data_IF_069263549607
#
_entry.id   IF_069263549607
#
_cell.length_a   1.000
_cell.length_b   1.000
_cell.length_c   1.000
_cell.angle_alpha   90.00
_cell.angle_beta   90.00
_cell.angle_gamma   90.00
#
_symmetry.space_group_name_H-M   'P 1'
#
loop_
_entity.id
_entity.type
_entity.pdbx_description
1 polymer ?
#
# COMPACT_ATOMS: atom_id res chain seq x y z
N UNK A 1 -9.56 16.42 -52.55
CA UNK A 1 -9.41 16.98 -50.71
C UNK A 1 -8.22 18.28 -50.95
N UNK A 2 -7.10 18.27 -50.95
CA UNK A 2 -6.39 19.48 -50.97
C UNK A 2 -6.78 20.82 -51.27
N UNK A 3 -7.49 21.31 -52.61
CA UNK A 3 -8.05 22.34 -52.88
C UNK A 3 -9.52 22.80 -51.82
N UNK A 4 -9.84 22.24 -51.40
CA UNK A 4 -10.82 22.66 -50.39
C UNK A 4 -9.99 22.96 -49.18
N UNK A 5 -9.30 22.01 -48.42
CA UNK A 5 -7.95 22.86 -47.50
C UNK A 5 -7.94 24.07 -47.46
N UNK A 6 -7.27 24.28 -48.90
CA UNK A 6 -6.43 25.30 -48.94
C UNK A 6 -7.72 26.69 -49.55
N UNK A 7 -8.91 26.36 -49.87
CA UNK A 7 -10.09 27.29 -49.97
C UNK A 7 -10.34 27.76 -48.32
N UNK A 8 -10.69 26.81 -47.77
CA UNK A 8 -10.63 27.06 -46.29
C UNK A 8 -9.62 28.13 -45.30
N UNK A 9 -8.55 27.64 -45.64
CA UNK A 9 -7.21 28.17 -44.86
C UNK A 9 -6.90 29.57 -45.65
N UNK A 10 -7.54 29.86 -46.54
CA UNK A 10 -7.70 31.18 -47.70
C UNK A 10 -8.91 32.15 -46.92
N UNK A 11 -10.02 31.33 -46.33
CA UNK A 11 -11.22 31.96 -46.42
C UNK A 11 -10.83 32.30 -45.01
N UNK A 12 -10.22 31.74 -44.04
CA UNK A 12 -10.17 31.92 -42.59
C UNK A 12 -9.49 32.71 -42.31
N UNK A 13 -7.98 32.82 -43.04
CA UNK A 13 -6.97 33.82 -43.42
C UNK A 13 -8.23 35.36 -43.51
N UNK A 14 -8.86 35.50 -44.76
CA UNK A 14 -9.33 36.73 -45.11
C UNK A 14 -10.40 37.23 -43.91
N UNK A 15 -11.10 35.95 -43.46
CA UNK A 15 -11.85 36.23 -42.06
C UNK A 15 -11.50 37.40 -40.87
N UNK A 16 -10.30 36.39 -40.49
CA UNK A 16 -9.39 36.93 -39.24
C UNK A 16 -8.90 38.77 -39.84
N UNK A 17 -8.45 38.75 -40.93
CA UNK A 17 -7.82 40.00 -41.72
C UNK A 17 -9.64 41.42 -41.44
N UNK A 18 -10.14 40.53 -42.07
CA UNK A 18 -11.62 41.30 -42.13
C UNK A 18 -12.50 41.63 -40.84
N UNK A 19 -12.03 41.02 -39.95
CA UNK A 19 -13.04 40.82 -38.53
C UNK A 19 -11.97 41.47 -37.63
N UNK A 20 -10.95 41.32 -37.63
CA UNK A 20 -10.26 41.53 -36.66
C UNK A 20 -9.33 42.65 -36.70
N UNK A 21 -8.34 42.46 -37.70
CA UNK A 21 -7.26 43.82 -38.22
C UNK A 21 -8.15 44.87 -38.80
N UNK A 22 -9.53 44.59 -39.92
CA UNK A 22 -10.23 45.74 -40.11
C UNK A 22 -10.09 46.20 -41.33
N UNK A 23 -9.50 45.06 -42.24
CA UNK A 23 -8.93 45.64 -43.53
C UNK A 23 -10.67 45.28 -44.54
N UNK A 24 -10.61 45.94 -45.40
CA UNK A 24 -11.67 45.78 -46.60
C UNK A 24 -12.14 44.57 -47.22
N UNK A 25 -13.32 44.26 -47.75
CA UNK A 25 -13.13 43.38 -48.28
C UNK A 25 -12.91 43.23 -49.69
N UNK A 26 -12.68 44.51 -49.95
CA UNK A 26 -12.03 44.57 -51.26
C UNK A 26 -10.67 44.86 -51.53
N UNK A 27 -9.51 44.63 -50.59
CA UNK A 27 -8.26 44.20 -50.08
C UNK A 27 -8.36 43.14 -50.01
N UNK A 28 -9.16 41.78 -49.73
CA UNK A 28 -8.85 40.78 -49.40
C UNK A 28 -9.37 39.78 -50.71
N UNK A 29 -10.29 40.37 -51.58
CA UNK A 29 -10.36 39.96 -53.01
C UNK A 29 -9.07 39.94 -53.79
N UNK A 30 -8.65 41.38 -53.38
CA UNK A 30 -7.74 41.65 -54.74
C UNK A 30 -5.88 40.93 -54.35
N UNK A 31 -6.05 40.17 -53.23
CA UNK A 31 -5.42 39.06 -52.54
C UNK A 31 -5.35 37.71 -53.42
N UNK A 32 -6.58 37.45 -53.64
CA UNK A 32 -7.16 36.10 -53.90
C UNK A 32 -7.93 36.24 -55.58
N UNK A 33 -7.55 36.81 -56.18
CA UNK A 33 -8.30 36.97 -57.37
C UNK A 33 -8.80 35.81 -58.25
N UNK A 34 -8.18 34.53 -58.12
CA UNK A 34 -8.64 33.16 -58.31
C UNK A 34 -9.80 32.89 -57.74
N UNK A 35 -10.26 32.78 -56.60
CA UNK A 35 -11.38 32.63 -55.71
C UNK A 35 -12.00 33.52 -55.08
N UNK A 36 -12.02 34.89 -55.64
CA UNK A 36 -12.79 36.06 -55.18
C UNK A 36 -14.23 35.85 -55.52
N UNK A 37 -14.49 35.01 -56.62
CA UNK A 37 -15.98 34.91 -57.08
C UNK A 37 -17.11 33.76 -55.86
N UNK A 38 -16.05 33.02 -55.10
CA UNK A 38 -16.89 31.95 -53.97
C UNK A 38 -16.61 32.24 -52.80
N UNK A 39 -15.55 33.73 -52.86
CA UNK A 39 -15.05 34.20 -51.27
C UNK A 39 -15.76 35.12 -50.99
N UNK A 40 -16.64 35.80 -52.31
CA UNK A 40 -17.11 37.15 -52.00
C UNK A 40 -18.55 36.86 -51.19
N UNK A 41 -19.38 35.92 -51.60
CA UNK A 41 -20.85 36.02 -50.93
C UNK A 41 -20.61 35.50 -49.35
N UNK A 42 -19.36 34.52 -49.25
CA UNK A 42 -19.03 34.19 -47.84
C UNK A 42 -18.58 35.31 -46.83
N UNK A 43 -17.82 36.06 -47.46
CA UNK A 43 -17.49 37.08 -46.32
C UNK A 43 -18.46 38.26 -46.42
N UNK A 44 -19.41 38.62 -47.07
CA UNK A 44 -20.59 39.60 -46.89
C UNK A 44 -21.28 38.62 -45.91
N UNK A 45 -21.53 37.91 -46.14
CA UNK A 45 -22.43 36.99 -44.74
C UNK A 45 -21.79 37.22 -43.25
N UNK A 46 -20.68 36.89 -43.38
CA UNK A 46 -19.42 37.05 -41.79
C UNK A 46 -19.64 38.17 -41.61
N UNK A 47 -19.65 39.64 -42.68
CA UNK A 47 -20.20 40.80 -42.46
C UNK A 47 -21.33 41.13 -41.65
N UNK A 48 -22.06 40.71 -42.23
CA UNK A 48 -23.60 40.77 -42.12
C UNK A 48 -24.17 40.28 -40.44
N UNK A 49 -23.41 39.11 -40.13
CA UNK A 49 -23.56 38.30 -38.97
C UNK A 49 -22.63 39.03 -37.86
N UNK A 50 -21.59 39.56 -37.70
CA UNK A 50 -20.65 40.67 -37.38
C UNK A 50 -21.65 41.60 -36.98
N UNK A 51 -21.84 42.73 -37.38
CA UNK A 51 -23.01 43.67 -37.84
C UNK A 51 -24.10 43.28 -36.48
N UNK A 52 -24.73 41.82 -36.72
CA UNK A 52 -25.91 41.77 -36.18
C UNK A 52 -25.27 40.98 -34.83
N UNK A 53 -24.12 40.24 -34.48
CA UNK A 53 -24.32 40.40 -33.52
C UNK A 53 -23.39 41.27 -32.36
N UNK A 54 -23.18 42.44 -33.25
CA UNK A 54 -23.15 43.52 -32.07
C UNK A 54 -24.19 44.09 -31.61
N UNK A 55 -25.44 43.69 -31.74
CA UNK A 55 -26.67 44.05 -31.06
C UNK A 55 -26.54 43.49 -29.92
N UNK A 56 -26.18 44.18 -28.66
CA UNK A 56 -26.36 43.79 -27.36
C UNK A 56 -27.54 43.51 -26.54
N UNK A 57 -27.46 42.36 -25.99
CA UNK A 57 -28.40 41.55 -25.39
C UNK A 57 -29.11 42.78 -23.98
N UNK A 58 -29.95 42.68 -24.09
CA UNK A 58 -30.71 44.07 -22.90
C UNK A 58 -30.24 43.32 -21.76
N UNK A 59 -30.15 44.53 -20.83
CA UNK A 59 -29.26 44.32 -19.50
C UNK A 59 -30.49 43.61 -18.40
N UNK A 60 -32.03 43.32 -18.74
CA UNK A 60 -32.60 41.82 -18.06
C UNK A 60 -32.27 40.73 -18.25
N UNK A 61 -32.06 40.69 -19.55
CA UNK A 61 -31.97 39.35 -20.48
C UNK A 61 -29.81 38.86 -19.67
N UNK A 62 -29.39 39.85 -19.68
CA UNK A 62 -28.18 39.11 -19.37
C UNK A 62 -27.93 39.39 -18.16
N UNK A 63 -28.79 39.39 -16.98
CA UNK A 63 -28.51 39.65 -15.47
C UNK A 63 -29.13 38.02 -15.51
N UNK A 64 -30.60 37.69 -16.40
CA UNK A 64 -30.99 35.89 -16.39
C UNK A 64 -30.61 35.31 -16.83
N UNK A 65 -29.52 35.33 -17.41
CA UNK A 65 -28.42 34.76 -18.19
C UNK A 65 -27.69 33.83 -17.32
N UNK A 66 -27.05 35.50 -16.56
CA UNK A 66 -25.79 35.19 -15.79
C UNK A 66 -26.23 34.50 -14.67
N UNK A 67 -27.67 34.63 -13.64
CA UNK A 67 -28.17 33.92 -12.76
C UNK A 67 -28.36 32.57 -13.25
N UNK A 68 -29.05 32.18 -14.05
CA UNK A 68 -29.04 30.39 -14.33
C UNK A 68 -28.20 29.69 -14.99
N UNK A 69 -26.37 30.41 -15.22
CA UNK A 69 -25.54 29.72 -15.67
C UNK A 69 -24.92 29.66 -14.17
N UNK A 70 -25.37 30.56 -13.02
CA UNK A 70 -24.64 30.41 -11.95
C UNK A 70 -25.22 29.46 -10.88
N UNK A 71 -26.74 29.23 -11.35
CA UNK A 71 -27.17 28.36 -10.49
C UNK A 71 -27.47 27.22 -10.77
N UNK A 72 -26.67 26.93 -12.17
CA UNK A 72 -26.64 25.82 -13.38
C UNK A 72 -24.88 25.18 -12.44
N UNK A 73 -24.33 26.26 -12.37
CA UNK A 73 -22.29 25.54 -11.18
C UNK A 73 -23.20 25.39 -10.09
N UNK A 74 -23.85 25.48 -9.69
CA UNK A 74 -24.11 25.60 -8.18
C UNK A 74 -24.99 24.40 -8.05
N UNK A 75 -25.60 23.92 -8.61
CA UNK A 75 -26.40 22.59 -8.87
C UNK A 75 -25.85 21.42 -8.87
N UNK A 76 -24.40 21.74 -10.15
CA UNK A 76 -23.13 21.20 -10.75
C UNK A 76 -22.28 20.50 -9.11
N UNK A 77 -22.46 21.40 -8.22
CA UNK A 77 -22.18 21.24 -6.65
C UNK A 77 -20.42 21.02 -7.33
N UNK A 78 -19.75 21.26 -6.06
CA UNK A 78 -18.66 20.58 -6.63
C UNK A 78 -18.53 18.93 -6.21
N UNK A 79 -18.45 18.38 -7.35
CA UNK A 79 -17.90 16.90 -7.32
C UNK A 79 -17.13 16.98 -6.23
N UNK A 80 -17.25 16.21 -5.42
CA UNK A 80 -16.40 15.90 -3.69
C UNK A 80 -15.15 15.84 -4.56
N UNK A 81 -14.35 16.71 -4.46
CA UNK A 81 -12.79 16.13 -4.86
C UNK A 81 -12.43 15.20 -4.01
N UNK A 82 -12.28 14.26 -4.99
CA UNK A 82 -11.79 13.03 -4.87
C UNK A 82 -11.05 12.67 -3.10
N UNK A 83 -12.57 12.03 -2.87
CA UNK A 83 -11.67 11.58 -1.47
C UNK A 83 -10.44 10.40 -1.70
N UNK A 84 -9.59 10.78 -0.97
CA UNK A 84 -8.54 9.80 -1.17
C UNK A 84 -9.10 8.85 -0.45
N UNK A 85 -9.73 8.60 0.21
CA UNK A 85 -10.33 7.31 1.18
C UNK A 85 -10.84 6.63 0.24
N UNK A 86 -11.30 7.38 -0.67
CA UNK A 86 -12.81 6.52 -1.06
C UNK A 86 -12.39 5.63 -2.15
N UNK A 87 -10.97 5.48 -2.66
CA UNK A 87 -10.18 4.13 -3.14
C UNK A 87 -9.38 3.53 -2.53
N UNK A 88 -9.68 3.30 -1.10
CA UNK A 88 -8.93 2.19 -0.67
C UNK A 88 -9.96 1.11 -0.74
N UNK A 89 -9.28 -0.28 -0.95
CA UNK A 89 -10.35 -1.13 -1.07
C UNK A 89 -10.58 -1.60 0.69
N UNK A 90 -11.50 -2.38 0.94
CA UNK A 90 -11.77 -2.30 2.15
C UNK A 90 -10.46 -3.17 3.38
N UNK A 91 -9.74 -3.99 2.20
CA UNK A 91 -8.56 -4.76 2.88
C UNK A 91 -7.68 -3.90 3.50
N UNK A 92 -7.38 -2.73 2.55
CA UNK A 92 -6.37 -1.90 2.68
C UNK A 92 -6.73 -1.38 4.57
N UNK A 93 -8.04 -1.09 5.11
CA UNK A 93 -8.18 -0.52 6.44
C UNK A 93 -7.85 -1.47 7.13
N UNK A 94 -7.99 -2.97 7.19
CA UNK A 94 -7.29 -4.13 7.46
C UNK A 94 -5.85 -3.99 7.58
N UNK A 95 -4.97 -3.95 6.32
CA UNK A 95 -3.58 -4.18 6.74
C UNK A 95 -3.51 -2.97 7.16
N UNK A 96 -3.86 -1.38 7.40
CA UNK A 96 -2.88 -0.36 8.17
C UNK A 96 -3.67 -0.88 9.56
N UNK A 97 -4.67 -1.09 10.08
CA UNK A 97 -5.14 -0.93 11.48
C UNK A 97 -3.87 -2.84 11.77
N UNK A 98 -4.02 -3.53 11.30
CA UNK A 98 -2.62 -5.41 11.38
C UNK A 98 -1.27 -4.53 11.49
N UNK A 99 -1.49 -3.48 10.80
CA UNK A 99 0.19 -2.98 10.91
C UNK A 99 0.88 -1.82 11.57
N UNK A 100 -0.41 -1.00 12.22
CA UNK A 100 -0.38 -0.13 13.41
C UNK A 100 0.08 -1.09 14.68
N UNK A 101 -1.54 -1.98 14.92
CA UNK A 101 -1.08 -2.91 16.02
C UNK A 101 0.34 -3.82 16.02
N UNK A 102 1.08 -4.45 15.06
CA UNK A 102 2.15 -5.01 14.84
C UNK A 102 3.21 -3.54 15.35
N UNK A 103 2.93 -2.61 14.81
CA UNK A 103 4.53 -1.54 15.06
C UNK A 103 4.42 -1.17 16.60
N UNK A 104 2.78 -0.80 16.95
CA UNK A 104 3.00 -0.59 18.73
C UNK A 104 3.12 -1.64 19.40
N UNK A 105 2.71 -3.17 18.65
CA UNK A 105 3.32 -4.43 19.52
C UNK A 105 4.71 -4.45 19.72
N UNK A 106 5.60 -4.10 18.40
CA UNK A 106 7.24 -4.55 18.61
C UNK A 106 7.72 -3.67 19.44
N UNK A 107 7.65 -2.08 19.97
CA UNK A 107 8.11 -1.82 20.69
C UNK A 107 8.22 -2.09 22.16
N UNK A 108 7.09 -2.97 22.68
CA UNK A 108 6.61 -3.54 24.15
C UNK A 108 7.44 -4.44 24.25
N UNK A 109 7.61 -5.52 23.15
CA UNK A 109 8.25 -6.60 23.16
C UNK A 109 9.84 -6.45 23.13
N UNK A 110 10.71 -5.64 22.67
CA UNK A 110 11.55 -5.30 22.74
C UNK A 110 12.18 -4.86 24.18
N UNK A 111 11.14 -3.80 24.71
CA UNK A 111 11.25 -3.06 26.31
C UNK A 111 10.64 -4.66 27.03
N UNK A 112 10.26 -5.23 27.16
CA UNK A 112 9.53 -6.23 27.47
C UNK A 112 10.99 -7.41 28.30
N UNK A 113 11.66 -7.72 27.18
CA UNK A 113 12.60 -8.50 26.90
C UNK A 113 13.70 -8.90 28.22
N UNK A 114 13.88 -7.02 28.97
CA UNK A 114 14.67 -7.08 30.02
C UNK A 114 13.57 -6.05 31.41
N UNK A 115 12.31 -7.01 31.31
CA UNK A 115 11.53 -6.78 32.32
C UNK A 115 11.92 -7.81 32.78
N UNK A 116 11.71 -7.78 34.76
CA UNK A 116 11.62 -8.24 35.81
C UNK A 116 10.24 -8.60 36.49
N UNK A 117 10.33 -10.18 37.19
CA UNK A 117 9.14 -10.85 37.76
C UNK A 117 7.75 -9.84 38.18
N UNK A 118 8.52 -8.73 38.78
CA UNK A 118 7.36 -7.33 39.12
C UNK A 118 6.77 -6.08 38.54
N UNK A 119 7.62 -6.69 37.19
CA UNK A 119 7.22 -5.30 35.98
C UNK A 119 6.34 -5.94 35.53
N UNK A 120 5.13 -4.60 35.46
CA UNK A 120 4.41 -4.69 34.48
C UNK A 120 4.29 -4.81 33.06
N UNK A 121 5.52 -5.13 31.83
CA UNK A 121 5.73 -5.86 30.93
C UNK A 121 6.21 -7.45 30.91
N UNK A 122 6.92 -7.52 32.40
CA UNK A 122 6.82 -9.17 32.50
C UNK A 122 5.84 -10.49 31.77
N UNK A 123 4.59 -10.34 32.10
CA UNK A 123 3.84 -10.77 30.67
C UNK A 123 3.88 -11.29 29.80
N UNK A 124 4.11 -10.21 28.95
CA UNK A 124 4.32 -9.80 27.68
C UNK A 124 5.94 -10.61 27.42
N UNK A 125 6.68 -10.46 28.46
CA UNK A 125 8.37 -11.12 28.37
C UNK A 125 7.79 -12.84 28.00
N UNK A 126 7.40 -13.49 28.93
CA UNK A 126 6.84 -14.44 29.00
C UNK A 126 6.43 -15.41 27.66
N UNK A 127 5.24 -14.22 27.35
CA UNK A 127 3.76 -14.63 26.14
C UNK A 127 5.47 -14.57 24.97
N UNK A 128 6.21 -13.55 24.86
CA UNK A 128 7.24 -13.50 23.59
C UNK A 128 7.69 -14.64 23.61
N UNK A 129 8.41 -15.41 24.73
CA UNK A 129 9.32 -16.29 24.82
C UNK A 129 8.31 -17.87 24.28
N UNK A 130 7.13 -18.02 25.13
CA UNK A 130 6.44 -18.51 24.25
C UNK A 130 6.14 -18.57 22.82
N UNK A 131 6.29 -17.93 22.12
CA UNK A 131 5.86 -18.03 20.74
C UNK A 131 7.34 -17.95 20.39
N UNK A 132 8.35 -17.32 20.62
CA UNK A 132 9.14 -18.09 20.02
C UNK A 132 9.72 -19.42 19.89
N UNK A 133 9.33 -20.23 21.08
CA UNK A 133 9.30 -21.42 21.49
C UNK A 133 8.86 -22.36 20.65
N UNK A 134 7.20 -21.45 19.92
CA UNK A 134 6.06 -22.24 19.25
C UNK A 134 6.71 -22.51 17.59
N UNK A 135 7.42 -21.60 17.48
CA UNK A 135 7.96 -20.87 15.99
C UNK A 135 9.64 -21.72 15.82
N UNK A 136 9.80 -21.89 16.61
CA UNK A 136 11.60 -22.58 16.55
C UNK A 136 10.95 -23.90 16.54
N UNK A 137 10.94 -24.71 15.03
CA UNK A 137 10.62 -26.25 15.15
C UNK A 137 11.51 -27.37 14.97
N UNK A 138 13.29 -26.77 15.35
CA UNK A 138 13.84 -27.94 15.74
C UNK A 138 14.29 -28.32 16.88
N UNK A 139 14.45 -29.57 17.03
CA UNK A 139 14.81 -30.35 18.48
C UNK A 139 15.98 -29.46 18.96
N UNK A 140 17.15 -29.18 18.70
CA UNK A 140 18.44 -28.39 18.63
C UNK A 140 18.56 -26.92 18.86
N UNK A 141 17.25 -26.36 17.86
CA UNK A 141 16.51 -24.78 18.49
C UNK A 141 16.06 -24.61 19.39
N UNK A 142 15.24 -25.53 19.57
CA UNK A 142 14.39 -25.79 21.10
C UNK A 142 15.34 -25.86 21.88
N UNK A 143 16.08 -26.57 22.03
CA UNK A 143 17.54 -27.15 23.73
C UNK A 143 17.69 -25.49 23.86
N UNK A 144 18.31 -25.01 22.86
CA UNK A 144 19.21 -23.82 22.57
C UNK A 144 18.52 -22.65 23.19
N UNK A 145 17.60 -22.40 22.51
CA UNK A 145 16.14 -21.52 23.23
C UNK A 145 16.26 -21.65 24.90
N UNK A 146 15.44 -22.56 25.10
CA UNK A 146 15.37 -23.10 26.91
C UNK A 146 16.88 -22.53 27.69
N UNK A 147 17.89 -23.13 26.82
CA UNK A 147 19.46 -23.28 27.52
C UNK A 147 19.10 -21.47 27.81
N UNK A 148 19.21 -20.82 26.43
CA UNK A 148 18.99 -19.08 26.98
C UNK A 148 18.13 -18.24 27.83
N UNK A 149 16.49 -19.44 28.14
CA UNK A 149 15.68 -18.96 29.04
C UNK A 149 16.42 -19.46 30.35
N UNK A 150 16.89 -20.53 30.78
CA UNK A 150 17.52 -21.02 32.00
C UNK A 150 18.14 -19.91 32.49
N UNK A 151 19.41 -19.56 31.53
CA UNK A 151 20.61 -18.36 31.82
C UNK A 151 19.58 -17.54 32.32
N UNK A 152 18.03 -16.34 32.11
CA UNK A 152 17.63 -15.70 32.55
C UNK A 152 16.76 -16.23 33.57
N UNK A 153 16.78 -16.85 33.99
CA UNK A 153 15.52 -17.40 34.90
C UNK A 153 16.84 -17.48 36.53
N UNK A 154 18.30 -17.31 35.90
CA UNK A 154 19.41 -17.51 37.32
C UNK A 154 19.55 -15.90 37.44
N UNK A 155 19.16 -14.91 36.38
CA UNK A 155 19.29 -13.49 36.70
C UNK A 155 18.12 -12.88 37.53
N UNK A 156 17.07 -13.87 37.10
CA UNK A 156 15.42 -13.26 37.90
C UNK A 156 15.51 -13.49 38.87
N UNK A 157 15.98 -15.07 39.58
CA UNK A 157 16.19 -15.32 41.32
C UNK A 157 16.97 -14.63 41.86
N UNK A 158 17.99 -14.45 41.17
CA UNK A 158 19.37 -13.25 41.85
C UNK A 158 18.46 -11.98 42.20
N UNK A 159 17.62 -11.61 41.21
CA UNK A 159 16.84 -10.51 41.27
C UNK A 159 16.14 -10.58 42.98
N UNK A 160 15.09 -11.37 42.59
CA UNK A 160 13.91 -11.51 43.46
C UNK A 160 14.57 -12.21 44.95
N UNK A 161 15.75 -12.90 44.69
CA UNK A 161 16.22 -13.45 46.12
C UNK A 161 17.00 -11.69 47.02
N UNK A 162 17.24 -10.90 46.19
CA UNK A 162 18.15 -9.85 46.67
C UNK A 162 17.02 -8.95 47.34
N UNK A 163 15.75 -8.84 47.00
CA UNK A 163 14.30 -8.51 46.98
C UNK A 163 13.76 -8.91 47.97
N UNK A 164 14.19 -10.24 48.96
CA UNK A 164 13.24 -10.83 49.98
C UNK A 164 12.21 -11.66 49.52
N UNK A 165 11.93 -11.36 48.22
CA UNK A 165 10.47 -12.08 47.44
C UNK A 165 10.81 -13.96 46.98
N UNK A 166 10.65 -14.70 48.47
CA UNK A 166 10.57 -16.17 48.46
C UNK A 166 9.76 -16.77 48.04
N UNK A 167 8.84 -15.94 47.18
CA UNK A 167 7.44 -17.12 47.02
C UNK A 167 8.03 -16.99 44.85
N UNK A 168 8.23 -15.55 44.56
CA UNK A 168 8.83 -15.71 43.38
C UNK A 168 10.09 -16.08 42.97
N UNK A 169 11.00 -16.44 43.82
CA UNK A 169 12.02 -17.00 44.19
C UNK A 169 11.86 -18.55 43.66
N UNK A 170 10.64 -18.98 44.17
CA UNK A 170 9.90 -20.59 44.41
C UNK A 170 9.77 -20.63 43.10
N UNK A 171 8.77 -19.58 42.25
CA UNK A 171 8.12 -20.07 40.94
C UNK A 171 9.14 -19.99 40.01
N UNK A 172 10.26 -19.04 40.02
CA UNK A 172 11.08 -18.52 39.13
C UNK A 172 12.37 -19.73 38.91
N UNK A 173 12.53 -20.32 40.03
CA UNK A 173 13.70 -21.55 40.23
C UNK A 173 12.29 -22.72 39.76
N UNK A 174 11.08 -22.71 39.58
CA UNK A 174 10.16 -23.99 39.11
C UNK A 174 10.42 -23.99 37.60
N UNK A 175 10.42 -22.87 37.06
CA UNK A 175 10.39 -22.71 35.66
C UNK A 175 11.82 -22.43 34.83
N UNK A 176 13.00 -22.39 36.23
CA UNK A 176 14.45 -23.10 35.32
C UNK A 176 14.74 -24.05 35.46
N UNK A 177 13.99 -24.91 36.19
CA UNK A 177 14.04 -26.39 36.45
C UNK A 177 12.73 -26.77 35.53
N UNK A 178 11.95 -26.44 35.00
CA UNK A 178 11.08 -27.02 33.88
C UNK A 178 12.12 -26.92 32.28
N UNK A 179 12.79 -25.80 32.28
CA UNK A 179 13.48 -25.53 30.85
C UNK A 179 14.91 -26.33 31.33
N UNK A 180 15.20 -26.99 31.86
CA UNK A 180 16.43 -27.88 32.40
C UNK A 180 16.10 -29.09 31.73
N UNK A 181 14.86 -29.53 32.50
CA UNK A 181 13.78 -30.67 32.08
C UNK A 181 14.06 -30.73 30.48
N UNK A 182 13.59 -29.96 29.90
CA UNK A 182 12.88 -29.24 28.52
C UNK A 182 14.20 -30.02 27.68
N UNK A 183 15.43 -29.51 28.15
CA UNK A 183 16.59 -29.10 27.24
C UNK A 183 16.86 -31.02 27.35
N UNK A 184 17.10 -31.52 28.38
CA UNK A 184 17.49 -32.69 28.70
C UNK A 184 16.56 -33.76 27.73
N UNK A 185 15.26 -33.66 28.11
CA UNK A 185 14.34 -34.39 26.99
C UNK A 185 14.65 -34.16 25.92
N UNK A 186 14.14 -33.14 25.29
CA UNK A 186 14.86 -32.70 23.45
C UNK A 186 16.22 -33.37 23.06
N UNK A 187 17.36 -33.32 23.54
CA UNK A 187 18.65 -33.64 23.75
C UNK A 187 18.66 -35.21 23.46
N UNK A 188 18.23 -36.26 24.38
CA UNK A 188 17.75 -37.41 24.57
C UNK A 188 16.94 -37.81 23.02
N UNK A 189 16.02 -36.92 22.50
CA UNK A 189 15.70 -37.28 21.06
C UNK A 189 16.51 -37.01 20.34
N UNK A 190 17.19 -36.04 19.86
CA UNK A 190 17.99 -35.73 18.85
C UNK A 190 18.86 -37.59 18.50
N UNK A 191 19.34 -37.68 19.93
CA UNK A 191 20.44 -39.34 19.85
C UNK A 191 19.71 -40.35 19.73
N UNK A 192 18.33 -40.22 20.22
CA UNK A 192 17.76 -41.31 19.43
C UNK A 192 17.16 -41.60 18.68
N UNK A 193 17.06 -40.20 17.74
CA UNK A 193 16.62 -40.15 16.23
C UNK A 193 18.28 -40.69 14.87
N UNK A 194 19.19 -40.14 15.72
CA UNK A 194 20.02 -40.80 15.07
C UNK A 194 20.05 -42.24 15.06
N UNK A 195 20.15 -43.18 15.50
CA UNK A 195 19.68 -44.72 15.43
C UNK A 195 18.75 -45.35 14.72
N UNK A 196 17.72 -44.72 14.38
CA UNK A 196 16.48 -45.12 13.84
C UNK A 196 16.75 -44.76 12.25
N UNK A 197 17.68 -44.58 11.76
CA UNK A 197 18.42 -44.71 10.33
C UNK A 197 19.35 -45.17 10.07
N UNK A 198 19.84 -46.32 10.93
CA UNK A 198 20.65 -47.28 10.63
C UNK A 198 20.38 -48.41 10.07
N UNK A 199 20.10 -48.63 8.36
CA UNK A 199 19.17 -49.62 7.13
C UNK A 199 20.09 -50.57 8.34
N UNK A 200 18.36 -51.78 8.05
CA UNK A 200 19.31 -53.21 8.52
C UNK A 200 20.68 -53.85 7.78
N UNK A 201 21.64 -54.55 8.77
CA UNK A 201 22.62 -55.29 7.78
C UNK A 201 21.48 -56.51 6.20
N UNK A 202 22.08 -56.12 5.52
CA UNK A 202 21.56 -57.25 4.30
C UNK A 202 21.87 -58.44 5.05
N UNK A 203 20.27 -58.78 4.50
CA UNK A 203 20.50 -60.34 5.13
C UNK A 203 21.56 -61.28 4.05
N UNK A 204 21.95 -62.33 4.74
CA UNK A 204 22.91 -63.36 3.85
C UNK A 204 22.20 -64.23 2.78
N UNK A 205 22.47 -63.93 1.56
CA UNK A 205 21.80 -64.34 0.73
C UNK A 205 22.62 -66.32 0.74
N UNK A 206 21.18 -66.96 0.83
CA UNK A 206 21.41 -68.81 1.10
C UNK A 206 22.21 -69.15 -0.45
N UNK A 207 23.77 -69.65 -0.05
CA UNK A 207 24.16 -70.48 -1.12
C UNK A 207 23.47 -71.72 -1.19
N UNK A 208 22.61 -72.06 -2.50
CA UNK A 208 22.23 -73.64 -2.70
C UNK A 208 23.80 -74.35 -2.52
N UNK A 209 23.52 -75.11 -1.80
CA UNK A 209 24.52 -76.74 -1.55
C UNK A 209 24.26 -77.31 -2.91
N UNK A 210 25.02 -77.03 -3.66
CA UNK A 210 25.74 -78.34 -4.63
C UNK A 210 26.64 -79.32 -3.93
N UNK A 211 25.71 -80.47 -3.62
CA UNK A 211 26.65 -81.54 -3.32
C UNK A 211 26.12 -82.82 -4.38
N UNK A 212 26.63 -83.31 -5.31
CA UNK A 212 26.59 -84.69 -6.23
C UNK A 212 28.79 -85.12 -6.09
#
# INVERSE_FOLDING_TARGET
MKRNKEFSDILDECLERLLVKGETLEQCLANHPEQGVELRPLLETALAAKQASAIEPGPEFKARARYQFHSALQEMGPKKRLSFFGWLPRWATVVAIVLVLLLAGGGTVAAASNSMPDEPLYPIKIASEQTRLMLTFSALGKAELYANLADKRIDEIVYVANKGDTKQVELTTQRLNYALIRISTLVSVQSGGSEIMKAPPPTPAFAPDESY
#
